data_IF_450258127587
#
_entry.id   IF_450258127587
#
_cell.length_a   1.000
_cell.length_b   1.000
_cell.length_c   1.000
_cell.angle_alpha   90.00
_cell.angle_beta   90.00
_cell.angle_gamma   90.00
#
_symmetry.space_group_name_H-M   'P 1'
#
loop_
_entity.id
_entity.type
_entity.pdbx_description
1 polymer ?
#
# COMPACT_ATOMS: atom_id res chain seq x y z
N UNK A 1 -61.54 -45.33 12.75
CA UNK A 1 -60.99 -43.79 12.49
C UNK A 1 -61.26 -43.43 10.99
N UNK A 2 -62.19 -41.58 11.53
CA UNK A 2 -62.92 -40.91 10.52
C UNK A 2 -62.43 -40.59 9.62
N UNK A 3 -62.97 -40.75 8.33
CA UNK A 3 -62.96 -39.60 7.21
C UNK A 3 -62.61 -38.70 6.95
N UNK A 4 -62.94 -38.16 8.33
CA UNK A 4 -62.75 -36.41 8.29
C UNK A 4 -61.42 -35.77 8.77
N UNK A 5 -60.29 -37.09 9.18
CA UNK A 5 -58.98 -36.81 9.57
C UNK A 5 -57.87 -36.32 8.22
N UNK A 6 -58.36 -37.41 6.98
CA UNK A 6 -58.07 -37.95 6.08
C UNK A 6 -57.38 -36.20 5.06
N UNK A 7 -59.37 -35.34 5.02
CA UNK A 7 -59.63 -34.67 4.08
C UNK A 7 -59.05 -32.99 4.52
N UNK A 8 -58.89 -32.80 5.93
CA UNK A 8 -57.63 -31.94 6.83
C UNK A 8 -56.81 -31.90 6.79
N UNK A 9 -56.01 -33.17 6.67
CA UNK A 9 -54.40 -33.47 6.08
C UNK A 9 -53.94 -32.98 4.75
N UNK A 10 -55.15 -33.29 3.73
CA UNK A 10 -54.82 -32.64 2.59
C UNK A 10 -55.24 -31.77 2.16
N UNK A 11 -56.16 -30.56 2.96
CA UNK A 11 -56.17 -29.23 2.66
C UNK A 11 -55.11 -28.42 2.93
N UNK A 12 -54.80 -29.02 4.01
CA UNK A 12 -53.57 -28.21 4.86
C UNK A 12 -52.05 -28.28 4.28
N UNK A 13 -51.81 -29.26 3.31
CA UNK A 13 -50.78 -29.62 2.59
C UNK A 13 -51.18 -29.12 1.14
N UNK A 14 -52.34 -29.01 0.47
CA UNK A 14 -52.76 -28.14 -0.97
C UNK A 14 -52.34 -26.64 -0.60
N UNK A 15 -53.06 -25.87 0.55
CA UNK A 15 -52.57 -25.20 1.19
C UNK A 15 -50.96 -24.50 1.31
N UNK A 16 -50.33 -25.43 1.49
CA UNK A 16 -48.70 -25.26 2.08
C UNK A 16 -48.17 -24.92 0.92
N UNK A 17 -48.44 -25.78 -0.18
CA UNK A 17 -48.22 -25.92 -1.71
C UNK A 17 -48.46 -24.89 -2.52
N UNK A 18 -49.41 -24.07 -2.39
CA UNK A 18 -50.04 -23.10 -3.13
C UNK A 18 -49.62 -21.59 -2.88
N UNK A 19 -49.21 -21.33 -1.49
CA UNK A 19 -48.73 -20.33 -1.00
C UNK A 19 -47.25 -20.59 -1.70
N UNK A 20 -46.30 -21.27 -1.82
CA UNK A 20 -45.31 -21.40 -2.59
C UNK A 20 -44.94 -20.89 -4.31
N UNK A 21 -46.03 -21.17 -4.92
CA UNK A 21 -46.01 -20.53 -6.24
C UNK A 21 -46.41 -20.04 -6.99
N UNK A 22 -47.09 -18.82 -6.59
CA UNK A 22 -47.67 -17.76 -7.31
C UNK A 22 -47.46 -16.24 -6.69
N UNK A 23 -45.99 -15.69 -6.81
CA UNK A 23 -45.50 -14.44 -7.55
C UNK A 23 -44.26 -14.80 -8.38
N UNK A 24 -44.22 -14.88 -9.28
CA UNK A 24 -43.08 -14.94 -10.23
C UNK A 24 -44.38 -13.91 -11.22
N UNK A 25 -43.64 -12.86 -11.89
CA UNK A 25 -43.95 -12.15 -12.65
C UNK A 25 -44.78 -10.49 -12.56
N UNK A 26 -43.78 -9.54 -12.10
CA UNK A 26 -44.07 -8.40 -12.46
C UNK A 26 -43.00 -7.43 -13.08
N UNK A 27 -43.27 -7.18 -13.97
CA UNK A 27 -41.78 -5.84 -14.21
C UNK A 27 -40.55 -5.97 -14.12
N UNK A 28 -39.37 -6.21 -15.13
CA UNK A 28 -38.42 -5.64 -15.39
C UNK A 28 -38.05 -3.77 -14.60
N UNK A 29 -38.04 -3.95 -13.96
CA UNK A 29 -37.21 -2.73 -13.48
C UNK A 29 -36.03 -2.93 -13.18
N UNK A 30 -34.79 -2.62 -13.64
CA UNK A 30 -32.97 -2.98 -13.28
C UNK A 30 -33.41 -2.14 -11.90
N UNK A 31 -33.04 -2.98 -10.71
CA UNK A 31 -32.71 -2.50 -9.68
C UNK A 31 -31.22 -2.06 -9.85
N UNK A 32 -31.40 -0.26 -10.04
CA UNK A 32 -29.66 0.48 -9.77
C UNK A 32 -29.13 -0.33 -8.75
N UNK A 33 -28.79 -1.12 -8.44
CA UNK A 33 -27.86 -2.18 -7.24
C UNK A 33 -27.48 -0.63 -7.06
N UNK A 34 -27.79 -0.15 -5.54
CA UNK A 34 -27.32 1.15 -4.97
C UNK A 34 -26.01 0.57 -4.74
N UNK A 35 -25.24 1.65 -5.32
CA UNK A 35 -23.44 1.32 -4.91
C UNK A 35 -23.00 0.92 -4.20
N UNK A 36 -22.85 -0.46 -3.37
CA UNK A 36 -21.86 -0.55 -2.37
C UNK A 36 -21.45 0.72 -2.04
N UNK A 37 -21.90 1.32 -0.49
CA UNK A 37 -21.07 2.40 0.03
C UNK A 37 -20.06 2.12 0.51
N UNK A 38 -19.35 2.92 -0.27
CA UNK A 38 -18.16 3.12 -0.60
C UNK A 38 -17.39 2.89 1.35
N UNK A 39 -16.53 2.01 1.03
CA UNK A 39 -15.79 1.20 2.78
C UNK A 39 -15.03 2.99 2.91
N UNK A 40 -15.41 3.29 4.33
CA UNK A 40 -15.46 4.50 4.85
C UNK A 40 -13.98 4.95 4.59
N UNK A 41 -14.97 6.23 3.67
CA UNK A 41 -13.99 6.93 3.00
C UNK A 41 -13.48 7.85 4.11
N UNK A 42 -12.37 7.68 4.79
CA UNK A 42 -11.30 8.57 5.66
C UNK A 42 -11.79 10.01 5.32
N UNK A 43 -11.97 11.05 5.89
CA UNK A 43 -12.42 12.17 5.96
C UNK A 43 -11.74 13.12 4.90
N UNK A 44 -11.32 13.79 4.09
CA UNK A 44 -10.64 13.89 2.39
C UNK A 44 -8.84 14.29 3.18
N UNK A 45 -9.27 15.67 4.24
CA UNK A 45 -7.88 15.84 4.99
C UNK A 45 -7.02 14.79 5.39
N UNK A 46 -7.48 13.15 5.45
CA UNK A 46 -6.76 11.81 5.85
C UNK A 46 -6.23 11.05 5.09
N UNK A 47 -6.69 11.52 3.25
CA UNK A 47 -6.58 10.72 2.66
C UNK A 47 -5.43 10.15 1.84
N UNK A 48 -4.52 9.92 2.73
CA UNK A 48 -3.09 9.13 2.78
C UNK A 48 -3.18 7.84 2.76
N UNK A 49 -3.46 7.09 1.29
CA UNK A 49 -3.80 5.85 0.97
C UNK A 49 -2.21 5.63 0.64
N UNK A 50 -1.68 5.18 2.12
CA UNK A 50 -0.50 4.25 2.05
C UNK A 50 -0.84 2.98 1.26
N UNK A 51 -1.04 2.98 -0.31
CA UNK A 51 -1.47 2.41 -0.73
C UNK A 51 0.27 1.20 -0.57
N UNK A 52 0.48 -0.07 -0.69
CA UNK A 52 1.30 -0.98 -0.62
C UNK A 52 2.15 -0.85 -1.98
N UNK A 53 3.76 -0.76 -1.82
CA UNK A 53 4.99 -0.60 -3.00
C UNK A 53 6.33 -0.76 -2.25
N UNK A 54 7.11 -1.03 -2.57
CA UNK A 54 8.43 -0.85 -2.47
C UNK A 54 9.11 0.58 -2.35
N UNK A 55 7.98 1.84 -2.93
CA UNK A 55 8.70 2.74 -2.74
C UNK A 55 8.21 3.39 -1.62
N UNK A 56 8.92 3.25 -0.60
CA UNK A 56 9.00 3.75 0.35
C UNK A 56 8.82 5.42 1.07
N UNK A 57 7.31 5.88 0.90
CA UNK A 57 6.69 7.11 1.26
C UNK A 57 6.89 8.07 -0.20
N UNK A 58 7.23 7.42 -1.49
CA UNK A 58 7.63 8.14 -2.14
C UNK A 58 6.65 8.38 -4.02
N UNK A 59 5.66 7.59 -3.65
CA UNK A 59 4.11 7.70 -4.40
C UNK A 59 3.38 7.89 -2.93
N UNK A 60 2.38 8.69 -3.57
CA UNK A 60 0.94 9.55 -3.24
C UNK A 60 0.00 9.66 -3.68
N UNK A 61 -1.10 8.44 -3.47
CA UNK A 61 -2.54 9.03 -4.02
C UNK A 61 -3.48 9.86 -2.90
N UNK A 62 -4.04 10.77 -3.68
CA UNK A 62 -5.00 12.03 -3.19
C UNK A 62 -6.26 11.93 -3.81
N UNK A 63 -7.74 12.64 -3.63
CA UNK A 63 -8.65 12.51 -4.15
C UNK A 63 -8.62 13.53 -5.21
N UNK A 64 -7.77 13.76 -5.59
CA UNK A 64 -7.12 14.90 -6.94
C UNK A 64 -5.99 14.33 -7.81
N UNK A 65 -5.67 13.17 -7.68
CA UNK A 65 -4.67 12.32 -8.55
C UNK A 65 -3.42 11.94 -7.36
N UNK A 66 -2.21 12.22 -8.36
CA UNK A 66 -0.76 11.15 -7.87
C UNK A 66 0.13 11.88 -7.89
N UNK A 67 0.42 12.00 -6.47
CA UNK A 67 2.50 12.64 -6.60
C UNK A 67 3.34 11.65 -6.53
N UNK A 68 4.39 11.87 -7.00
CA UNK A 68 5.78 11.44 -6.63
C UNK A 68 6.85 11.88 -6.91
N UNK A 69 7.48 11.33 -5.60
CA UNK A 69 8.80 11.99 -6.07
C UNK A 69 10.17 11.35 -5.95
N UNK A 70 10.43 12.08 -6.77
CA UNK A 70 11.65 11.53 -7.92
C UNK A 70 13.25 11.37 -7.05
N UNK A 71 14.61 11.18 -7.60
CA UNK A 71 15.67 11.44 -7.03
C UNK A 71 16.10 12.30 -7.22
N UNK A 72 15.76 13.15 -8.59
CA UNK A 72 16.00 13.87 -9.06
C UNK A 72 16.07 15.02 -8.20
N UNK A 73 15.07 15.16 -7.22
CA UNK A 73 15.00 16.27 -5.98
C UNK A 73 13.56 17.08 -6.37
N UNK A 74 12.66 16.39 -7.61
CA UNK A 74 11.53 16.93 -7.72
C UNK A 74 10.25 16.17 -7.55
N UNK A 75 9.22 16.49 -7.18
CA UNK A 75 8.04 16.14 -7.44
C UNK A 75 7.25 16.55 -8.05
N UNK A 76 6.79 15.14 -8.98
CA UNK A 76 5.66 15.20 -9.80
C UNK A 76 4.12 14.93 -9.36
N UNK A 77 3.71 15.52 -10.80
CA UNK A 77 1.56 15.14 -10.11
C UNK A 77 1.13 14.65 -11.50
N UNK A 78 0.29 13.58 -11.37
CA UNK A 78 -0.60 13.27 -12.56
C UNK A 78 -1.94 13.41 -11.89
N UNK A 79 -2.90 14.41 -12.56
CA UNK A 79 -4.34 14.37 -12.38
C UNK A 79 -4.89 13.03 -12.25
N UNK A 80 -6.05 13.33 -11.33
CA UNK A 80 -6.71 12.14 -11.59
C UNK A 80 -7.61 11.47 -12.66
N UNK A 81 -7.42 9.99 -12.98
CA UNK A 81 -7.42 8.83 -13.89
C UNK A 81 -6.70 9.86 -15.38
N UNK A 82 -5.39 10.47 -14.96
CA UNK A 82 -4.64 10.51 -15.87
C UNK A 82 -3.29 9.81 -15.67
N UNK A 83 -2.49 9.29 -16.67
CA UNK A 83 -1.32 8.64 -16.60
C UNK A 83 0.16 9.66 -16.75
N UNK A 84 -0.51 10.64 -17.29
CA UNK A 84 1.18 11.34 -17.51
C UNK A 84 1.75 12.70 -15.92
N UNK A 85 2.81 11.79 -16.19
CA UNK A 85 3.46 12.84 -14.98
C UNK A 85 4.37 14.27 -15.11
N UNK A 86 3.84 15.60 -14.49
CA UNK A 86 4.30 15.96 -15.10
C UNK A 86 4.94 17.35 -13.40
N UNK A 87 5.48 17.95 -13.78
CA UNK A 87 6.52 18.13 -12.52
C UNK A 87 5.38 19.62 -11.84
N UNK A 88 5.58 19.53 -10.33
CA UNK A 88 4.43 20.29 -9.90
C UNK A 88 5.03 21.58 -9.34
N UNK A 89 4.74 22.22 -10.38
CA UNK A 89 5.19 23.63 -10.26
C UNK A 89 4.29 24.95 -11.12
N UNK A 90 3.40 25.44 -10.11
CA UNK A 90 2.53 26.51 -11.06
C UNK A 90 3.26 27.58 -11.54
N UNK A 91 4.86 28.10 -11.70
CA UNK A 91 4.84 29.12 -12.07
C UNK A 91 5.22 28.99 -13.88
N UNK A 92 4.58 30.03 -14.61
CA UNK A 92 4.12 29.78 -16.09
C UNK A 92 5.88 29.84 -16.94
N UNK A 93 6.92 30.41 -16.35
CA UNK A 93 8.27 30.79 -16.85
C UNK A 93 9.25 29.81 -16.20
N UNK A 94 8.91 28.97 -15.53
CA UNK A 94 9.89 28.11 -14.38
C UNK A 94 10.49 27.11 -15.94
N UNK A 95 11.55 27.14 -15.85
CA UNK A 95 12.99 26.26 -16.35
C UNK A 95 12.76 25.12 -15.76
N UNK A 96 12.81 24.96 -14.80
CA UNK A 96 12.24 23.50 -14.06
C UNK A 96 13.94 23.25 -13.94
N UNK A 97 15.21 24.06 -13.69
CA UNK A 97 16.11 22.91 -13.54
C UNK A 97 16.86 23.88 -11.93
N UNK A 98 16.19 24.56 -11.64
CA UNK A 98 16.99 24.92 -10.73
C UNK A 98 16.19 24.99 -8.85
N UNK A 99 16.70 25.02 -7.77
CA UNK A 99 16.16 25.16 -6.21
C UNK A 99 14.86 26.17 -6.34
N UNK A 100 14.97 27.02 -7.00
CA UNK A 100 14.08 28.02 -7.13
C UNK A 100 12.20 27.17 -7.84
N UNK A 101 12.48 26.49 -8.26
CA UNK A 101 11.07 25.77 -8.57
C UNK A 101 10.29 25.28 -7.99
N UNK A 102 9.23 25.46 -7.56
CA UNK A 102 8.01 25.01 -7.14
C UNK A 102 8.04 23.22 -7.07
N UNK A 103 8.22 22.55 -7.78
CA UNK A 103 8.76 21.19 -7.75
C UNK A 103 9.68 21.07 -6.82
N UNK A 104 11.00 21.51 -6.28
CA UNK A 104 11.88 21.10 -5.52
C UNK A 104 11.71 20.90 -4.37
N UNK A 105 12.13 19.31 -3.71
CA UNK A 105 11.83 19.42 -2.52
C UNK A 105 13.05 18.19 -2.05
N UNK A 106 14.71 18.22 -2.69
CA UNK A 106 15.41 18.35 -2.38
C UNK A 106 15.47 16.35 -1.72
N UNK A 107 14.87 15.72 -1.66
CA UNK A 107 14.41 14.68 -1.23
C UNK A 107 13.04 13.78 -0.91
N UNK A 108 12.98 12.84 -0.95
CA UNK A 108 11.40 11.89 -1.51
C UNK A 108 10.62 11.25 -0.67
N UNK A 109 10.81 11.57 0.91
CA UNK A 109 9.53 11.36 1.39
C UNK A 109 8.08 12.12 1.56
N UNK A 110 6.96 11.86 1.06
CA UNK A 110 6.00 12.86 1.20
C UNK A 110 4.95 12.40 1.27
N UNK A 111 3.68 12.86 1.84
CA UNK A 111 2.64 13.05 2.53
C UNK A 111 1.46 13.66 2.49
N UNK A 112 0.37 12.98 2.94
CA UNK A 112 -0.59 14.37 2.30
C UNK A 112 -1.84 14.97 3.61
N UNK A 113 -1.90 15.76 4.04
CA UNK A 113 -3.05 16.14 5.17
C UNK A 113 -3.38 17.17 4.67
N UNK A 114 -4.38 17.45 5.08
CA UNK A 114 -5.37 18.87 5.20
C UNK A 114 -5.18 19.77 3.84
N UNK A 115 -5.06 19.40 2.22
CA UNK A 115 -5.00 19.71 1.51
C UNK A 115 -3.55 20.45 0.94
N UNK A 116 -2.38 19.57 1.63
CA UNK A 116 -1.02 20.32 1.71
C UNK A 116 -0.35 18.67 1.95
N UNK A 117 1.09 19.09 1.04
CA UNK A 117 1.80 18.50 0.59
C UNK A 117 2.80 18.30 2.04
N UNK A 118 2.91 17.00 2.85
CA UNK A 118 4.17 17.81 3.80
C UNK A 118 4.98 16.42 2.95
N UNK A 119 6.81 16.76 3.31
CA UNK A 119 7.74 16.20 2.78
C UNK A 119 9.13 15.98 3.84
N UNK A 120 10.00 15.25 4.27
CA UNK A 120 10.93 15.54 5.00
C UNK A 120 12.29 15.85 4.84
N UNK A 121 13.05 16.72 4.68
CA UNK A 121 14.17 16.85 4.42
C UNK A 121 15.36 16.86 5.65
N UNK A 122 16.63 16.18 5.15
CA UNK A 122 17.29 15.78 6.51
C UNK A 122 16.63 15.26 7.95
N UNK A 123 16.73 16.38 8.81
CA UNK A 123 15.95 15.84 9.94
C UNK A 123 14.67 17.10 10.44
N UNK A 124 14.28 17.76 9.25
CA UNK A 124 13.66 18.83 9.12
C UNK A 124 11.96 18.53 8.34
N UNK A 125 10.90 18.87 9.30
CA UNK A 125 9.53 18.62 8.46
C UNK A 125 9.28 19.94 7.39
N UNK A 126 8.96 19.53 6.44
CA UNK A 126 8.40 20.79 5.91
C UNK A 126 6.71 20.58 5.00
N UNK A 127 6.77 21.56 4.70
CA UNK A 127 4.95 21.61 3.87
C UNK A 127 4.84 22.28 2.40
N UNK A 128 4.57 22.05 1.33
CA UNK A 128 3.63 22.96 1.00
C UNK A 128 2.49 22.96 0.39
N UNK A 129 1.78 24.07 -0.50
CA UNK A 129 0.73 24.11 -1.44
C UNK A 129 0.82 22.83 -2.30
N UNK A 130 -0.77 21.97 -2.37
CA UNK A 130 -0.93 20.90 -3.76
C UNK A 130 -0.53 21.25 -4.73
N UNK A 131 -0.09 22.86 -5.14
CA UNK A 131 0.51 23.17 -6.53
C UNK A 131 1.71 23.09 -6.83
N UNK A 132 2.65 22.80 -5.83
CA UNK A 132 4.16 23.64 -5.41
C UNK A 132 3.97 24.61 -5.00
N UNK A 133 3.48 25.68 -4.54
CA UNK A 133 3.91 26.79 -3.88
C UNK A 133 3.92 26.53 -2.44
N UNK A 134 4.28 27.99 -2.08
CA UNK A 134 4.42 28.34 -0.16
C UNK A 134 5.10 27.14 -0.01
N UNK A 135 6.25 26.94 0.23
CA UNK A 135 6.86 25.71 0.52
C UNK A 135 7.26 26.90 2.12
N UNK A 136 7.15 25.71 3.15
CA UNK A 136 7.56 25.89 4.41
C UNK A 136 8.54 25.04 5.19
N UNK A 137 9.05 25.60 5.90
CA UNK A 137 9.78 24.39 7.30
C UNK A 137 8.36 24.67 8.53
N UNK A 138 8.44 23.34 8.84
CA UNK A 138 7.46 23.41 10.07
C UNK A 138 7.77 23.15 11.13
N UNK A 139 8.94 22.35 11.17
CA UNK A 139 9.24 21.87 12.53
C UNK A 139 11.18 21.00 12.09
N UNK A 140 11.72 21.09 13.29
CA UNK A 140 12.76 19.82 13.11
C UNK A 140 12.24 19.03 14.52
N UNK A 141 12.44 17.50 13.48
CA UNK A 141 12.23 16.77 14.38
C UNK A 141 13.39 16.30 15.45
N UNK A 142 14.79 16.55 15.37
CA UNK A 142 15.53 16.12 16.44
C UNK A 142 16.34 17.03 15.87
N UNK A 143 17.06 17.38 17.02
CA UNK A 143 18.45 17.67 17.22
C UNK A 143 19.86 16.78 16.50
N UNK A 144 20.59 17.44 15.52
CA UNK A 144 21.82 16.69 14.86
C UNK A 144 21.85 15.88 13.48
N UNK A 145 22.13 15.27 12.73
CA UNK A 145 22.31 14.80 11.19
C UNK A 145 22.23 13.44 10.48
N UNK A 146 21.47 12.98 12.02
CA UNK A 146 21.25 11.07 11.87
C UNK A 146 19.58 11.87 10.66
N UNK A 147 20.18 10.49 9.71
CA UNK A 147 18.81 10.43 9.02
C UNK A 147 17.61 9.52 9.78
N UNK A 148 16.44 9.69 9.15
CA UNK A 148 15.18 8.57 10.03
C UNK A 148 15.30 8.20 8.94
N UNK A 149 13.63 6.97 9.49
CA UNK A 149 13.10 6.27 8.02
C UNK A 149 11.34 6.49 9.10
N UNK A 150 10.49 7.01 7.94
CA UNK A 150 9.08 7.00 8.44
C UNK A 150 8.00 6.97 7.58
N UNK A 151 7.19 7.27 7.62
CA UNK A 151 5.42 7.30 7.07
C UNK A 151 4.64 8.10 7.78
N UNK A 152 3.92 8.67 6.57
CA UNK A 152 2.90 10.25 7.57
C UNK A 152 1.98 8.70 7.40
N UNK A 153 0.51 9.20 8.10
CA UNK A 153 -0.71 8.51 9.23
C UNK A 153 -1.40 9.41 9.93
N UNK A 154 -2.78 9.37 8.89
CA UNK A 154 -3.66 10.50 9.84
C UNK A 154 -3.10 11.55 10.51
N UNK A 155 -2.45 12.46 9.90
CA UNK A 155 -1.96 13.66 10.19
C UNK A 155 -0.50 13.15 10.99
N UNK A 156 0.22 12.88 11.29
CA UNK A 156 1.61 12.43 11.76
C UNK A 156 2.55 11.61 10.61
N UNK A 157 3.74 12.34 10.93
CA UNK A 157 4.64 11.55 10.95
C UNK A 157 5.20 10.38 11.65
N UNK A 158 5.07 9.24 11.58
CA UNK A 158 6.00 8.28 12.65
C UNK A 158 7.07 7.65 12.03
N UNK A 159 7.99 8.06 12.76
CA UNK A 159 9.70 7.60 12.57
C UNK A 159 10.52 6.97 13.12
N UNK A 160 11.76 6.40 13.00
CA UNK A 160 12.77 5.92 13.87
C UNK A 160 13.57 6.99 12.99
N UNK A 161 14.37 6.92 14.45
CA UNK A 161 15.89 7.59 13.44
C UNK A 161 16.94 6.43 13.35
N UNK A 162 17.86 6.27 12.22
CA UNK A 162 18.37 5.49 11.79
C UNK A 162 19.77 5.98 11.83
N UNK A 163 20.82 5.64 13.16
CA UNK A 163 21.60 5.89 13.74
C UNK A 163 22.83 4.80 12.93
N UNK A 164 23.90 4.82 11.92
CA UNK A 164 24.54 3.77 11.72
C UNK A 164 24.01 3.76 10.17
N UNK A 165 22.92 4.46 9.61
CA UNK A 165 22.59 5.28 8.08
C UNK A 165 20.93 4.24 7.37
N UNK A 166 21.00 3.05 8.18
CA UNK A 166 19.66 2.55 7.66
C UNK A 166 18.93 1.44 9.13
N UNK A 167 17.34 1.60 8.95
CA UNK A 167 16.91 0.91 9.64
C UNK A 167 17.44 -0.44 9.90
N UNK A 168 17.33 -0.55 11.53
CA UNK A 168 17.67 -2.32 11.64
C UNK A 168 19.69 -2.17 12.02
N UNK A 169 20.31 -0.88 11.19
CA UNK A 169 21.56 -1.26 11.09
C UNK A 169 22.32 -1.34 12.84
N UNK A 170 23.52 -2.20 12.85
CA UNK A 170 24.11 -2.28 13.65
C UNK A 170 25.08 -1.13 14.46
N UNK A 171 24.91 -0.95 15.75
CA UNK A 171 25.07 0.61 15.31
C UNK A 171 24.11 1.84 15.98
N UNK A 172 23.64 1.22 15.36
CA UNK A 172 21.52 1.88 16.26
C UNK A 172 21.36 1.45 17.32
N UNK A 173 21.56 2.36 18.47
CA UNK A 173 20.83 2.48 19.93
C UNK A 173 20.12 3.28 20.48
N UNK A 174 19.38 3.73 19.22
CA UNK A 174 18.26 4.26 19.58
C UNK A 174 16.25 3.10 19.26
N UNK A 175 16.04 2.91 20.31
CA UNK A 175 14.84 1.65 20.22
C UNK A 175 13.60 2.53 20.22
N UNK A 176 13.91 3.82 20.04
CA UNK A 176 12.21 4.78 19.45
C UNK A 176 11.66 4.73 18.48
N UNK A 177 10.50 4.26 18.97
CA UNK A 177 9.51 5.00 17.31
C UNK A 177 9.02 6.55 17.83
N UNK A 178 9.02 7.34 16.94
CA UNK A 178 8.04 8.28 17.15
C UNK A 178 7.25 8.97 16.41
N UNK A 179 6.35 9.96 16.98
CA UNK A 179 5.31 10.48 15.93
C UNK A 179 5.47 12.00 16.14
N UNK A 180 5.13 12.76 15.39
CA UNK A 180 5.00 14.17 15.38
C UNK A 180 4.00 14.87 14.27
N UNK A 181 3.23 15.89 14.87
CA UNK A 181 1.52 15.96 14.50
C UNK A 181 2.25 17.27 13.15
N UNK A 182 1.36 17.05 11.91
CA UNK A 182 2.41 17.60 10.74
C UNK A 182 1.52 19.03 11.02
N UNK A 183 0.69 19.58 11.46
CA UNK A 183 0.34 20.75 11.08
C UNK A 183 0.07 21.77 11.76
N UNK A 184 1.08 21.56 13.06
CA UNK A 184 1.15 22.25 14.61
C UNK A 184 2.41 22.32 14.47
N UNK A 185 3.08 23.06 15.72
CA UNK A 185 4.15 23.24 16.51
C UNK A 185 4.63 22.40 17.65
N UNK A 186 3.74 21.22 17.57
CA UNK A 186 3.92 20.50 18.63
C UNK A 186 5.12 19.40 18.80
N UNK A 187 5.97 19.39 19.66
CA UNK A 187 7.22 18.40 19.32
C UNK A 187 6.95 16.99 19.16
N UNK A 188 7.26 16.37 18.40
CA UNK A 188 7.68 14.94 18.44
C UNK A 188 7.80 14.15 19.67
N UNK A 189 6.98 13.28 19.68
CA UNK A 189 7.03 12.02 20.96
C UNK A 189 7.41 10.52 20.64
N UNK A 190 8.05 10.53 21.57
CA UNK A 190 8.10 9.09 21.83
C UNK A 190 6.83 8.01 21.74
N UNK A 191 6.39 7.43 20.92
CA UNK A 191 5.06 6.22 20.61
C UNK A 191 5.35 5.06 21.49
N UNK A 192 6.59 4.09 21.24
CA UNK A 192 7.06 3.14 21.85
C UNK A 192 8.35 3.26 21.90
N UNK A 193 8.79 2.60 22.97
CA UNK A 193 10.37 2.28 23.38
C UNK A 193 10.23 0.80 23.38
N UNK A 194 11.34 0.17 22.33
CA UNK A 194 11.22 -1.40 22.88
C UNK A 194 12.19 -2.01 22.06
N UNK A 195 13.30 -3.02 22.20
CA UNK A 195 14.31 -3.38 21.33
C UNK A 195 13.90 -3.82 20.25
N UNK A 196 12.65 -4.42 19.91
CA UNK A 196 12.36 -5.13 18.48
C UNK A 196 13.25 -3.82 17.15
N UNK A 197 12.80 -2.62 17.96
CA UNK A 197 13.21 -1.20 16.95
C UNK A 197 15.14 -1.52 16.79
N UNK A 198 15.08 -1.94 17.55
CA UNK A 198 16.79 -2.01 17.20
C UNK A 198 17.53 -3.18 16.09
N UNK A 199 16.42 -4.02 16.08
CA UNK A 199 16.28 -5.05 14.73
C UNK A 199 15.42 -5.14 13.40
N UNK A 200 14.74 -3.90 13.53
CA UNK A 200 13.54 -3.23 12.80
C UNK A 200 14.23 -3.69 10.95
N UNK A 201 13.79 -4.85 11.19
CA UNK A 201 13.24 -5.28 9.21
C UNK A 201 12.00 -3.68 8.30
N UNK A 202 10.94 -3.72 9.35
CA UNK A 202 10.37 -2.82 8.82
C UNK A 202 9.16 -2.24 9.51
N UNK A 203 8.65 -1.29 9.31
CA UNK A 203 7.27 -0.87 10.26
C UNK A 203 6.02 -0.39 9.18
N UNK A 204 4.79 -0.89 9.86
CA UNK A 204 3.81 0.42 8.80
C UNK A 204 2.59 0.34 9.61
N UNK A 205 1.95 1.41 9.46
CA UNK A 205 0.61 1.74 10.29
C UNK A 205 -0.51 1.31 9.80
N UNK A 206 -1.58 1.01 10.59
CA UNK A 206 -3.13 0.45 9.62
C UNK A 206 -3.97 0.66 10.95
N UNK A 207 -4.91 2.16 10.51
CA UNK A 207 -6.18 2.59 12.18
C UNK A 207 -5.35 2.91 13.00
N UNK A 208 -5.34 2.22 14.18
CA UNK A 208 -4.83 2.95 15.47
C UNK A 208 -3.48 1.57 16.05
N UNK A 209 -3.02 0.95 15.10
CA UNK A 209 -2.35 0.02 15.29
C UNK A 209 -0.98 0.41 14.53
N UNK A 210 0.46 0.07 14.78
CA UNK A 210 1.87 -0.04 14.34
C UNK A 210 2.04 -1.81 14.39
N UNK A 211 2.72 -2.29 13.52
CA UNK A 211 3.29 -3.37 12.79
C UNK A 211 4.47 -3.22 12.64
N UNK A 212 5.44 -3.68 13.56
CA UNK A 212 6.42 -4.10 13.73
C UNK A 212 7.41 -4.98 13.42
N UNK A 213 8.00 -5.11 11.92
CA UNK A 213 8.46 -6.73 11.31
C UNK A 213 10.05 -6.60 12.10
N UNK A 214 10.86 -7.38 12.77
CA UNK A 214 11.83 -7.74 13.36
C UNK A 214 12.70 -8.90 12.10
N UNK A 215 13.63 -8.85 12.35
CA UNK A 215 14.40 -9.71 11.45
C UNK A 215 14.72 -10.97 12.46
N UNK A 216 14.19 -12.64 12.19
CA UNK A 216 14.38 -13.02 13.12
C UNK A 216 16.03 -13.46 13.39
N UNK A 217 16.49 -14.16 14.61
CA UNK A 217 17.53 -14.80 14.92
C UNK A 217 17.72 -15.88 14.94
N UNK A 218 16.32 -16.99 14.67
CA UNK A 218 16.54 -18.40 13.64
C UNK A 218 16.45 -18.07 12.26
N UNK A 219 17.64 -18.92 11.57
CA UNK A 219 17.62 -18.57 10.43
C UNK A 219 17.00 -19.33 9.16
N UNK A 220 16.09 -20.11 10.06
CA UNK A 220 14.95 -20.92 9.72
C UNK A 220 13.80 -20.10 9.39
N UNK A 221 13.66 -19.04 9.90
CA UNK A 221 11.92 -17.73 9.48
C UNK A 221 13.11 -16.87 9.52
N UNK A 222 12.29 -16.18 8.46
CA UNK A 222 12.14 -14.83 7.82
C UNK A 222 12.00 -13.24 9.01
N UNK A 223 10.53 -13.02 9.57
CA UNK A 223 10.91 -11.93 10.57
C UNK A 223 9.58 -12.30 11.55
N UNK A 224 9.86 -11.57 12.27
CA UNK A 224 8.77 -11.34 13.55
C UNK A 224 7.75 -10.67 12.98
N UNK A 225 6.65 -10.51 13.38
CA UNK A 225 5.61 -9.44 13.52
C UNK A 225 5.09 -9.56 14.44
N UNK A 226 4.99 -8.08 15.16
CA UNK A 226 4.23 -7.64 16.80
C UNK A 226 3.23 -6.30 16.25
N UNK A 227 2.29 -6.16 16.55
CA UNK A 227 1.71 -5.43 16.52
C UNK A 227 1.48 -4.15 18.07
N UNK A 228 1.38 -2.78 18.04
CA UNK A 228 1.35 -1.99 19.21
C UNK A 228 0.20 -1.10 19.20
N UNK A 229 -0.76 -1.32 19.89
CA UNK A 229 -2.36 -0.15 19.53
C UNK A 229 -1.58 1.16 20.38
N UNK A 230 -1.65 2.08 19.36
CA UNK A 230 -1.77 3.57 19.98
C UNK A 230 -2.57 3.98 20.73
N UNK A 231 -4.09 3.65 21.18
CA UNK A 231 -4.69 3.63 22.06
C UNK A 231 -4.62 2.86 23.07
N UNK A 232 -4.63 1.56 23.19
CA UNK A 232 -4.48 0.95 24.38
C UNK A 232 -2.99 0.64 24.85
N UNK A 233 -2.12 0.66 24.25
CA UNK A 233 -0.78 0.93 24.71
C UNK A 233 -0.19 -0.62 24.40
N UNK A 234 -0.79 -0.99 24.17
CA UNK A 234 -1.01 -2.93 23.86
C UNK A 234 0.35 -3.64 23.11
N UNK A 235 1.40 -3.97 23.32
CA UNK A 235 2.27 -4.55 22.56
C UNK A 235 1.78 -5.67 22.44
N UNK A 236 1.93 -6.58 21.42
CA UNK A 236 1.03 -7.77 21.36
C UNK A 236 2.26 -8.65 19.91
N UNK A 237 2.71 -10.04 20.60
CA UNK A 237 3.50 -10.62 19.44
C UNK A 237 2.42 -11.41 18.52
N UNK A 238 2.62 -11.18 17.13
CA UNK A 238 1.86 -11.59 16.27
C UNK A 238 2.03 -13.25 16.07
N UNK A 239 3.24 -13.13 15.14
CA UNK A 239 4.03 -14.49 14.98
C UNK A 239 5.79 -14.13 14.65
N UNK A 240 6.24 -15.17 14.79
CA UNK A 240 7.69 -15.26 14.81
C UNK A 240 7.86 -15.88 13.27
N UNK A 241 6.84 -15.66 12.55
CA UNK A 241 7.25 -16.47 10.78
C UNK A 241 6.65 -15.86 9.93
N UNK A 242 6.52 -14.36 10.07
CA UNK A 242 6.06 -13.81 8.95
C UNK A 242 6.71 -13.58 7.51
N UNK A 243 6.45 -12.98 6.46
CA UNK A 243 7.18 -13.01 5.00
C UNK A 243 7.86 -11.18 5.72
N UNK A 244 8.76 -11.59 4.66
CA UNK A 244 9.82 -10.01 4.52
C UNK A 244 8.96 -8.88 4.03
N UNK A 245 10.12 -7.71 3.51
CA UNK A 245 9.40 -6.95 3.25
C UNK A 245 8.66 -6.28 1.97
N UNK A 246 7.84 -6.16 1.78
CA UNK A 246 7.02 -6.26 0.64
C UNK A 246 6.18 -7.40 -0.22
N UNK A 247 5.76 -7.90 0.56
CA UNK A 247 4.89 -9.49 0.13
C UNK A 247 3.83 -9.53 1.33
N UNK A 248 3.43 -8.10 2.11
CA UNK A 248 1.92 -8.23 2.72
C UNK A 248 1.49 -7.11 2.52
N UNK A 249 -0.12 -7.05 3.08
CA UNK A 249 -1.04 -6.24 3.63
C UNK A 249 -1.43 -6.16 4.67
N UNK A 250 -1.31 -5.19 5.95
CA UNK A 250 -1.97 -5.46 6.91
C UNK A 250 -3.07 -4.23 6.93
N UNK A 251 -4.20 -4.12 7.39
CA UNK A 251 -5.71 -3.43 7.85
C UNK A 251 -5.67 -3.91 8.97
N UNK A 252 -6.67 -3.04 9.35
CA UNK A 252 -7.11 -2.67 11.06
C UNK A 252 -7.75 -4.45 11.79
N UNK A 253 -8.14 -5.24 10.70
CA UNK A 253 -8.62 -6.58 11.33
C UNK A 253 -8.14 -8.06 10.53
N UNK A 254 -7.04 -7.77 9.31
CA UNK A 254 -6.69 -8.60 8.61
C UNK A 254 -5.44 -8.46 7.99
N UNK A 255 -4.52 -9.69 7.66
CA UNK A 255 -3.25 -9.57 7.17
C UNK A 255 -3.25 -10.22 6.11
N UNK A 256 -2.80 -9.97 4.82
CA UNK A 256 -2.65 -10.71 3.61
C UNK A 256 -1.17 -10.91 3.57
N UNK A 257 -0.59 -11.87 3.00
CA UNK A 257 0.58 -12.20 2.84
C UNK A 257 1.07 -13.18 1.38
N UNK A 258 2.43 -13.36 0.89
CA UNK A 258 2.35 -14.06 -0.07
C UNK A 258 3.69 -15.16 0.38
N UNK A 259 4.04 -16.17 1.03
CA UNK A 259 5.31 -16.81 1.15
C UNK A 259 5.50 -17.64 0.10
N UNK A 260 6.68 -17.19 -0.27
CA UNK A 260 7.67 -17.82 -1.79
C UNK A 260 7.53 -19.40 -1.57
N UNK A 261 7.24 -19.34 -3.13
CA UNK A 261 6.77 -21.07 -3.15
C UNK A 261 5.97 -22.12 -2.20
N UNK A 262 4.94 -21.33 -1.79
CA UNK A 262 4.26 -21.84 -0.65
C UNK A 262 2.84 -21.66 -1.02
N UNK A 263 2.78 -20.18 -1.44
CA UNK A 263 1.37 -19.56 -1.63
C UNK A 263 0.57 -17.97 -0.89
N UNK A 264 -0.60 -17.97 -1.03
CA UNK A 264 -1.22 -16.91 -0.32
C UNK A 264 -2.24 -17.30 1.04
N UNK A 265 -1.70 -16.40 1.73
CA UNK A 265 -2.13 -16.66 3.38
C UNK A 265 -2.95 -15.43 3.29
N UNK A 266 -4.32 -15.77 4.82
CA UNK A 266 -4.82 -14.65 4.95
C UNK A 266 -4.17 -14.97 6.82
N UNK A 267 -4.23 -13.86 7.27
CA UNK A 267 -4.21 -13.67 8.96
C UNK A 267 -4.87 -13.19 9.81
N UNK A 268 -5.66 -13.40 10.49
CA UNK A 268 -7.05 -12.97 11.23
C UNK A 268 -6.10 -12.33 13.00
N UNK A 269 -6.49 -10.65 12.79
CA UNK A 269 -5.46 -9.90 13.46
C UNK A 269 -5.97 -10.29 15.26
N UNK A 270 -7.38 -11.12 15.06
CA UNK A 270 -8.13 -10.99 16.42
C UNK A 270 -7.98 -12.36 16.88
N UNK A 271 -7.65 -13.53 16.16
CA UNK A 271 -7.46 -14.82 16.54
C UNK A 271 -5.90 -14.93 16.46
N UNK A 272 -5.01 -14.51 15.92
CA UNK A 272 -3.54 -14.40 16.07
C UNK A 272 -3.71 -15.66 15.44
N UNK A 273 -4.20 -16.44 14.31
CA UNK A 273 -4.05 -17.58 13.30
C UNK A 273 -3.73 -16.97 11.62
N UNK A 274 -2.85 -18.25 11.01
CA UNK A 274 -2.35 -17.53 9.62
C UNK A 274 -2.63 -19.06 9.19
N UNK A 275 -3.46 -18.51 7.91
CA UNK A 275 -4.04 -19.85 6.77
C UNK A 275 -3.35 -19.80 5.34
N UNK A 276 -3.33 -20.59 5.19
CA UNK A 276 -2.63 -20.92 3.67
C UNK A 276 -4.41 -20.82 3.02
N UNK A 277 -4.41 -19.85 2.19
CA UNK A 277 -6.03 -19.49 1.90
C UNK A 277 -5.87 -20.32 -0.28
N UNK A 278 -4.56 -20.09 -0.44
CA UNK A 278 -4.29 -20.66 -2.26
C UNK A 278 -3.01 -20.86 -2.01
N UNK A 279 -2.70 -22.55 -2.07
CA UNK A 279 -1.08 -22.84 -2.65
C UNK A 279 -0.82 -22.46 -4.02
N UNK A 280 0.43 -21.64 -3.81
CA UNK A 280 1.06 -21.09 -5.14
C UNK A 280 2.53 -21.45 -5.28
N UNK A 281 3.20 -21.93 -6.60
CA UNK A 281 3.87 -22.24 -6.86
C UNK A 281 4.73 -22.21 -8.16
N UNK A 282 5.76 -21.03 -8.17
CA UNK A 282 6.27 -20.92 -9.29
C UNK A 282 7.88 -21.73 -9.67
N UNK A 283 7.92 -21.45 -11.16
CA UNK A 283 9.08 -22.60 -11.39
C UNK A 283 9.97 -22.70 -10.56
N UNK A 284 10.39 -21.26 -10.46
CA UNK A 284 11.69 -20.90 -10.09
C UNK A 284 11.76 -20.35 -8.41
N UNK A 285 13.05 -20.43 -7.59
CA UNK A 285 13.19 -19.43 -6.93
C UNK A 285 13.54 -18.30 -6.56
N UNK A 286 12.60 -17.39 -7.28
CA UNK A 286 12.96 -16.17 -7.74
C UNK A 286 12.35 -15.29 -6.19
N UNK A 287 12.69 -13.98 -5.53
CA UNK A 287 11.76 -13.37 -4.67
C UNK A 287 10.54 -12.82 -4.96
N UNK A 288 9.71 -12.75 -4.49
CA UNK A 288 8.26 -12.26 -4.56
C UNK A 288 8.08 -11.02 -3.97
N UNK A 289 7.36 -10.11 -4.86
CA UNK A 289 6.64 -8.72 -4.14
C UNK A 289 4.82 -8.84 -4.24
N UNK A 290 4.23 -8.86 -3.28
CA UNK A 290 2.81 -9.14 -2.95
C UNK A 290 1.88 -7.93 -2.92
N UNK A 291 1.36 -7.68 -3.62
CA UNK A 291 0.12 -6.14 -3.62
C UNK A 291 -1.20 -6.35 -3.92
N UNK A 292 -1.62 -6.10 -2.77
CA UNK A 292 -3.15 -6.61 -2.18
C UNK A 292 -3.99 -5.22 -2.21
N UNK A 293 -4.79 -5.24 -3.36
CA UNK A 293 -5.37 -3.70 -3.86
C UNK A 293 -7.30 -4.36 -4.12
N UNK A 294 -8.02 -3.48 -4.30
CA UNK A 294 -9.57 -3.95 -3.70
C UNK A 294 -10.04 -4.30 -5.31
N UNK A 295 -9.53 -4.29 -6.05
CA UNK A 295 -9.70 -4.86 -7.11
C UNK A 295 -9.36 -6.25 -8.00
N UNK A 296 -7.71 -6.24 -7.51
CA UNK A 296 -6.99 -7.57 -7.81
C UNK A 296 -5.74 -7.59 -7.19
N UNK A 297 -5.07 -8.69 -6.56
CA UNK A 297 -3.70 -8.96 -5.97
C UNK A 297 -2.72 -9.47 -7.02
N UNK A 298 -1.48 -8.31 -7.43
CA UNK A 298 -0.77 -8.26 -7.98
C UNK A 298 0.50 -8.92 -7.59
N UNK A 299 0.84 -9.64 -7.98
CA UNK A 299 2.22 -10.75 -7.72
C UNK A 299 3.78 -10.62 -8.55
N UNK A 300 4.20 -9.95 -8.22
CA UNK A 300 5.51 -9.33 -8.79
C UNK A 300 6.44 -10.57 -8.38
N UNK A 301 7.12 -11.54 -9.60
CA UNK A 301 8.19 -12.32 -9.33
C UNK A 301 9.50 -12.07 -10.41
N UNK A 302 10.47 -11.97 -9.27
CA UNK A 302 11.55 -11.79 -9.59
C UNK A 302 12.23 -12.93 -10.26
N UNK A 303 12.27 -13.39 -11.03
CA UNK A 303 12.99 -14.79 -11.67
C UNK A 303 14.15 -15.08 -11.74
N UNK A 304 14.97 -14.34 -11.00
CA UNK A 304 16.25 -14.60 -11.18
C UNK A 304 16.81 -14.67 -9.98
N UNK A 305 17.93 -15.79 -9.66
CA UNK A 305 19.21 -15.99 -8.40
C UNK A 305 20.42 -15.39 -8.58
N UNK A 306 21.19 -14.32 -7.87
CA UNK A 306 20.19 -13.22 -7.02
C UNK A 306 18.83 -12.76 -7.84
N UNK A 307 17.96 -11.98 -7.17
CA UNK A 307 17.11 -11.27 -7.49
C UNK A 307 17.06 -10.42 -8.53
N UNK A 308 16.85 -9.73 -9.35
CA UNK A 308 17.23 -8.85 -10.63
C UNK A 308 15.94 -8.50 -10.63
N UNK A 309 16.04 -7.03 -10.77
CA UNK A 309 14.58 -5.87 -11.01
C UNK A 309 14.97 -6.41 -12.73
N UNK A 310 15.55 -6.43 -13.50
CA UNK A 310 15.99 -6.54 -15.14
C UNK A 310 14.81 -7.65 -15.94
N UNK A 311 14.05 -8.62 -14.86
CA UNK A 311 12.84 -9.08 -15.41
C UNK A 311 12.39 -9.26 -14.56
N UNK A 312 10.86 -9.36 -14.26
CA UNK A 312 10.25 -9.18 -13.37
C UNK A 312 9.11 -9.88 -14.56
N UNK A 313 7.85 -10.83 -13.79
CA UNK A 313 6.62 -11.05 -14.28
C UNK A 313 5.56 -10.60 -12.93
N UNK A 314 4.96 -10.10 -13.94
CA UNK A 314 3.80 -9.76 -12.86
C UNK A 314 2.34 -10.47 -13.02
N UNK A 315 1.97 -11.22 -12.18
CA UNK A 315 0.74 -11.83 -12.46
C UNK A 315 -0.21 -11.14 -11.36
N UNK A 316 -1.20 -11.56 -12.00
CA UNK A 316 -2.78 -10.91 -11.94
C UNK A 316 -3.48 -11.47 -10.97
N UNK A 317 -4.23 -12.06 -9.65
CA UNK A 317 -5.29 -13.03 -9.02
C UNK A 317 -6.51 -11.16 -8.79
N UNK A 318 -7.83 -12.29 -8.99
CA UNK A 318 -8.34 -11.92 -8.52
C UNK A 318 -8.47 -11.65 -6.75
N UNK A 319 -9.72 -11.85 -6.08
CA UNK A 319 -9.58 -11.40 -4.31
C UNK A 319 -10.00 -12.90 -3.99
N UNK A 320 -10.27 -13.46 -4.46
CA UNK A 320 -10.85 -15.42 -4.45
C UNK A 320 -9.16 -15.98 -4.47
N UNK A 321 -8.23 -14.98 -5.25
CA UNK A 321 -6.73 -16.09 -5.72
C UNK A 321 -7.00 -16.52 -6.88
N UNK A 322 -7.84 -16.52 -7.51
CA UNK A 322 -7.97 -17.28 -9.05
C UNK A 322 -6.68 -16.08 -9.92
N UNK A 323 -5.63 -16.96 -9.89
CA UNK A 323 -5.09 -16.33 -11.69
C UNK A 323 -6.03 -15.96 -12.64
N UNK A 324 -5.88 -14.36 -13.12
CA UNK A 324 -6.63 -13.91 -14.58
C UNK A 324 -5.53 -13.96 -15.20
N UNK A 325 -4.34 -12.87 -15.07
CA UNK A 325 -3.47 -12.86 -15.90
C UNK A 325 -2.30 -12.80 -15.89
N UNK A 326 -1.20 -12.39 -16.70
CA UNK A 326 0.44 -12.49 -16.05
C UNK A 326 0.97 -11.68 -17.40
N UNK A 327 1.81 -11.22 -17.16
CA UNK A 327 3.09 -10.33 -18.24
C UNK A 327 4.59 -10.15 -17.92
N UNK A 328 5.50 -10.19 -18.63
CA UNK A 328 6.53 -9.53 -18.40
C UNK A 328 7.16 -8.12 -18.47
N UNK A 329 7.62 -7.79 -17.43
CA UNK A 329 8.33 -6.51 -17.45
C UNK A 329 9.47 -6.58 -17.40
N UNK A 330 9.93 -6.47 -19.10
CA UNK A 330 11.47 -6.21 -19.45
C UNK A 330 11.95 -5.00 -19.72
N UNK A 331 11.30 -4.06 -18.87
CA UNK A 331 11.78 -2.71 -19.66
C UNK A 331 12.62 -1.81 -18.54
N UNK A 332 13.06 -2.59 -17.53
CA UNK A 332 14.38 -1.85 -16.82
C UNK A 332 15.45 -1.41 -17.50
N UNK A 333 15.92 -0.87 -17.81
CA UNK A 333 17.18 -0.12 -17.94
C UNK A 333 18.23 0.59 -17.21
N UNK A 334 19.33 0.56 -17.47
CA UNK A 334 20.54 0.84 -16.45
C UNK A 334 21.27 -0.05 -15.59
N UNK A 335 22.21 -0.25 -15.68
CA UNK A 335 22.75 -1.65 -14.47
C UNK A 335 22.68 -1.40 -12.76
N UNK A 336 22.52 -0.21 -12.54
CA UNK A 336 22.48 0.50 -11.24
C UNK A 336 21.26 0.76 -10.49
N UNK A 337 20.12 0.59 -11.39
CA UNK A 337 18.84 1.17 -11.14
C UNK A 337 17.91 0.05 -11.14
N UNK A 338 16.78 0.13 -10.19
CA UNK A 338 15.55 -0.87 -9.73
C UNK A 338 14.17 0.05 -10.63
N UNK A 339 13.24 -1.21 -10.75
CA UNK A 339 12.14 -0.41 -11.20
C UNK A 339 11.07 -1.28 -10.76
N UNK A 340 9.72 -1.30 -11.37
CA UNK A 340 8.74 -2.07 -11.42
C UNK A 340 7.20 -1.64 -11.10
N UNK A 341 6.71 -2.33 -10.53
CA UNK A 341 5.36 -1.98 -9.99
C UNK A 341 5.34 -0.48 -9.03
N UNK A 342 5.21 0.37 -9.14
CA UNK A 342 4.89 1.55 -8.43
C UNK A 342 3.56 1.84 -7.49
N UNK A 343 2.05 1.52 -8.67
CA UNK A 343 0.54 1.19 -7.45
C UNK A 343 -0.17 0.96 -8.58
N UNK A 344 -1.67 0.58 -8.04
CA UNK A 344 -2.58 0.88 -8.13
C UNK A 344 -3.55 1.96 -8.09
N UNK A 345 -3.82 2.70 -9.51
CA UNK A 345 -4.70 4.04 -9.38
C UNK A 345 -5.75 4.29 -10.46
N UNK A 346 -6.70 4.13 -9.58
CA UNK A 346 -8.35 4.52 -10.85
C UNK A 346 -8.69 3.11 -12.27
N UNK A 347 -8.49 3.49 -12.99
CA UNK A 347 -8.40 2.51 -14.44
C UNK A 347 -6.93 1.98 -14.47
N UNK A 348 -5.36 2.01 -13.91
CA UNK A 348 -4.10 2.04 -14.68
C UNK A 348 -3.10 1.15 -13.26
N UNK A 349 -2.54 0.78 -13.91
CA UNK A 349 -1.47 0.27 -13.13
C UNK A 349 -0.18 0.17 -13.36
N UNK A 350 0.36 1.35 -12.54
CA UNK A 350 1.35 2.67 -12.63
C UNK A 350 2.60 1.83 -12.58
N UNK A 351 4.20 1.67 -13.33
CA UNK A 351 5.16 1.60 -13.57
C UNK A 351 6.03 1.94 -13.53
N UNK A 352 6.86 1.54 -13.57
CA UNK A 352 8.35 2.15 -13.96
C UNK A 352 9.69 1.56 -13.83
N UNK A 353 10.27 2.03 -15.36
CA UNK A 353 11.62 1.17 -15.63
C UNK A 353 12.32 2.11 -14.71
N UNK A 354 12.65 2.96 -14.12
CA UNK A 354 13.43 3.35 -12.82
C UNK A 354 13.12 4.15 -11.75
N UNK A 355 12.91 3.61 -10.63
CA UNK A 355 12.99 4.21 -9.57
C UNK A 355 13.14 5.87 -9.18
N UNK A 356 14.12 6.00 -9.71
CA UNK A 356 14.73 7.15 -9.73
C UNK A 356 14.12 8.27 -10.54
N UNK A 357 13.55 8.13 -11.58
CA UNK A 357 12.33 9.08 -12.47
C UNK A 357 11.38 8.80 -12.00
N UNK A 358 9.90 9.04 -12.94
CA UNK A 358 8.74 9.58 -13.23
C UNK A 358 8.17 8.70 -13.65
N UNK A 359 6.99 7.71 -13.33
CA UNK A 359 6.37 6.69 -13.91
C UNK A 359 6.06 6.54 -15.16
N UNK A 360 6.53 5.83 -15.79
CA UNK A 360 6.98 5.58 -17.51
C UNK A 360 6.17 4.73 -18.46
N UNK A 361 5.62 3.77 -17.44
CA UNK A 361 4.70 2.81 -18.12
C UNK A 361 3.28 2.51 -17.52
N UNK A 362 2.42 2.11 -18.03
CA UNK A 362 0.92 1.52 -17.46
C UNK A 362 0.67 0.54 -17.77
N UNK A 363 -0.27 -0.29 -17.11
CA UNK A 363 -1.30 -0.92 -18.12
C UNK A 363 -2.61 -0.24 -17.81
N UNK A 364 -3.86 -0.57 -18.45
CA UNK A 364 -4.95 -0.17 -18.37
C UNK A 364 -6.00 -1.46 -18.29
N UNK A 365 -6.53 -1.09 -16.66
CA UNK A 365 -7.20 -2.17 -16.36
C UNK A 365 -8.34 -3.23 -17.00
N UNK A 366 -8.49 -2.19 -18.01
CA UNK A 366 -9.79 -3.18 -18.81
C UNK A 366 -9.53 -4.29 -19.98
N UNK A 367 -8.31 -4.21 -19.98
CA UNK A 367 -7.36 -5.25 -20.78
C UNK A 367 -6.71 -6.84 -20.06
N UNK A 368 -6.85 -6.48 -18.56
CA UNK A 368 -6.71 -7.25 -17.74
C UNK A 368 -7.98 -8.65 -17.85
N UNK A 369 -6.89 -10.26 -18.03
CA UNK A 369 -8.18 -11.05 -18.82
C UNK A 369 -8.89 -11.18 -20.03
N UNK A 370 -8.48 -10.30 -21.08
CA UNK A 370 -9.01 -10.20 -22.49
C UNK A 370 -8.09 -10.61 -23.60
N UNK A 371 -7.08 -11.26 -22.97
CA UNK A 371 -5.81 -11.68 -23.81
C UNK A 371 -5.03 -10.73 -24.21
N UNK A 372 -5.43 -9.25 -24.26
CA UNK A 372 -4.08 -8.00 -24.88
C UNK A 372 -3.62 -7.71 -23.57
N UNK A 373 -3.37 -7.86 -22.42
CA UNK A 373 -2.83 -6.98 -21.37
C UNK A 373 -1.34 -6.82 -21.67
N UNK A 374 -1.42 -5.71 -22.12
CA UNK A 374 0.12 -4.99 -22.45
C UNK A 374 1.15 -3.58 -21.37
N UNK A 375 1.84 -3.27 -21.60
CA UNK A 375 2.63 -2.25 -21.27
C UNK A 375 2.32 -0.95 -22.07
N UNK A 376 2.08 -0.02 -21.76
CA UNK A 376 1.64 1.16 -22.86
C UNK A 376 2.84 1.97 -22.07
N UNK A 377 3.58 2.89 -23.02
CA UNK A 377 4.32 3.69 -22.55
C UNK A 377 3.67 5.08 -22.29
N UNK A 378 3.88 5.86 -21.13
CA UNK A 378 3.51 7.08 -20.73
C UNK A 378 4.05 8.20 -21.78
N UNK A 379 3.57 8.70 -22.61
CA UNK A 379 4.12 9.65 -23.14
C UNK A 379 3.98 11.04 -22.82
N UNK A 380 5.34 12.14 -23.33
CA UNK A 380 5.38 13.64 -22.73
C UNK A 380 4.85 14.37 -22.94
#
# INVERSE_FOLDING_TARGET
MPKNMYSLIILILIAGCLASCLMLVSCNKKTIQKSVDSPDLKPEAYYTSYKQGFSAARFLETPYGTYFSSRDSYIYYSEKGNTKYIKLCNKPDCNHNTVDCNAYIKWYKIGYYDKKIYYITGNTLNCMDMDGSNHRNVKALYEGYDNNFGYFHNGYYYYVITKGGSIGAFGNEDNNLYRVKVDDDSAPEIVLTNDAILRLYMFTIAGDNIYIIEFNADATKVASLYSFSTISKKWTILTDNWVGAGAYYLDDDKGYCYMRNIGFYEYDLTTNEMNLVKPTELDDIGTCSAFYYPDYIYLIHYNSNPPSYQNQILYIYDRDYNLIDSIKFDKVYGKSTSGGFIGDVDKYVIFSSNYNEKPDFYIDKSEIGTGNLMFHKIED
#
